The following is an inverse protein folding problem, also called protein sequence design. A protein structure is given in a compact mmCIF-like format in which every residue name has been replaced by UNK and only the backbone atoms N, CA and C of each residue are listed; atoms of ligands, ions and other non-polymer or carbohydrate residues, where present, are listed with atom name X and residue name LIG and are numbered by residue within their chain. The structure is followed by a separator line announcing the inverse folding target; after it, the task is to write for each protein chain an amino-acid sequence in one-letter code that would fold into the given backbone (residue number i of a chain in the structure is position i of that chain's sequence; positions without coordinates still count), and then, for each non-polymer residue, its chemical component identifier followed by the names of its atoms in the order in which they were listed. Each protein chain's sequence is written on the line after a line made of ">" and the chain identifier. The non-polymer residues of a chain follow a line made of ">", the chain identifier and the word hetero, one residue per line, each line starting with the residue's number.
data_IF_198230734773
#
_entry.id   IF_198230734773
#
_cell.length_a   1.000
_cell.length_b   1.000
_cell.length_c   1.000
_cell.angle_alpha   90.00
_cell.angle_beta   90.00
_cell.angle_gamma   90.00
#
_symmetry.space_group_name_H-M   'P 1'
#
loop_
_entity.id
_entity.type
_entity.pdbx_description
1 polymer ?
#
# COMPACT_ATOMS: atom_id res chain seq x y z
N UNK A 1 -17.32 -1.65 11.18
CA UNK A 1 -16.75 -2.27 12.41
C UNK A 1 -16.04 -3.35 12.36
N UNK A 2 -14.84 -3.30 11.11
CA UNK A 2 -14.07 -4.49 10.74
C UNK A 2 -12.96 -4.52 11.89
N UNK A 3 -12.73 -3.36 12.39
CA UNK A 3 -11.40 -2.99 13.54
C UNK A 3 -11.99 -3.59 14.70
N UNK A 4 -13.03 -3.02 14.72
CA UNK A 4 -13.70 -3.65 16.43
C UNK A 4 -13.84 -4.92 16.48
N UNK A 5 -13.95 -5.68 15.49
CA UNK A 5 -13.77 -7.35 15.20
C UNK A 5 -12.41 -8.32 15.85
N UNK A 6 -11.29 -7.27 15.23
CA UNK A 6 -10.08 -7.67 15.47
C UNK A 6 -9.16 -7.52 16.75
N UNK A 7 -10.33 -6.47 17.51
CA UNK A 7 -9.03 -5.87 18.75
C UNK A 7 -7.95 -5.51 18.53
N UNK A 8 -7.88 -4.46 17.62
CA UNK A 8 -6.76 -4.14 17.08
C UNK A 8 -6.83 -2.48 17.29
N UNK A 9 -6.76 -1.85 17.86
CA UNK A 9 -6.48 0.13 18.13
C UNK A 9 -5.58 0.30 17.43
N UNK A 10 -5.93 0.65 15.79
CA UNK A 10 -5.11 1.77 15.15
C UNK A 10 -5.07 3.24 15.87
N UNK A 11 -4.04 3.74 15.94
CA UNK A 11 -3.99 5.10 16.35
C UNK A 11 -2.99 6.51 15.44
N UNK A 12 -3.23 7.29 15.51
CA UNK A 12 -2.52 8.65 15.10
C UNK A 12 -2.86 8.82 14.05
N UNK A 13 -1.86 9.14 12.79
CA UNK A 13 -2.02 9.05 11.62
C UNK A 13 -2.08 7.61 10.67
N UNK A 14 -2.75 7.40 10.55
CA UNK A 14 -3.37 5.65 9.61
C UNK A 14 -3.06 5.78 8.23
N UNK A 15 -1.65 4.86 7.67
CA UNK A 15 -1.45 4.45 6.42
C UNK A 15 -2.61 3.46 5.97
N UNK A 16 -3.26 3.39 5.08
CA UNK A 16 -4.10 2.18 4.44
C UNK A 16 -3.65 1.22 3.39
N UNK A 17 -2.39 0.53 3.40
CA UNK A 17 -2.06 -0.17 2.30
C UNK A 17 -2.78 -0.95 1.59
N UNK A 18 -2.94 -0.43 -0.09
CA UNK A 18 -3.85 -1.40 -0.82
C UNK A 18 -2.59 -1.99 -2.00
N UNK A 19 -3.37 -2.72 -3.32
CA UNK A 19 -2.99 -2.94 -4.01
C UNK A 19 -4.05 -2.11 -5.12
N UNK A 20 -3.35 -1.03 -5.75
CA UNK A 20 -4.08 -0.47 -6.92
C UNK A 20 -4.65 -0.63 -8.13
N UNK A 21 -3.79 -2.24 -8.43
CA UNK A 21 -4.51 -2.52 -9.38
C UNK A 21 -3.12 -2.40 -10.88
N UNK A 22 -2.94 -3.34 -11.52
CA UNK A 22 -1.89 -3.07 -12.91
C UNK A 22 -2.64 -2.89 -13.81
N UNK A 23 -2.32 -1.78 -15.00
CA UNK A 23 -2.73 -1.79 -16.17
C UNK A 23 -3.69 -2.71 -16.66
N UNK A 24 -4.81 -2.61 -17.75
CA UNK A 24 -5.54 -3.30 -17.38
C UNK A 24 -6.08 -4.90 -16.98
N UNK A 25 -5.85 -4.81 -15.55
CA UNK A 25 -6.17 -5.56 -14.72
C UNK A 25 -7.82 -4.91 -14.37
N UNK A 26 -8.82 -6.07 -14.55
CA UNK A 26 -10.29 -5.99 -14.46
C UNK A 26 -10.16 -6.68 -13.45
N UNK A 27 -9.44 -7.45 -12.51
CA UNK A 27 -10.01 -8.25 -10.78
C UNK A 27 -9.02 -7.39 -9.95
N UNK A 28 -8.66 -6.06 -9.98
CA UNK A 28 -8.34 -5.63 -8.58
C UNK A 28 -9.92 -5.09 -7.93
N UNK A 29 -9.68 -5.29 -6.78
CA UNK A 29 -10.27 -4.85 -5.72
C UNK A 29 -10.88 -3.26 -6.15
N UNK A 30 -12.36 -3.11 -6.28
CA UNK A 30 -12.70 -1.59 -6.51
C UNK A 30 -12.28 -0.33 -5.21
N UNK A 31 -12.05 0.72 -5.42
CA UNK A 31 -12.32 1.85 -4.98
C UNK A 31 -13.37 1.65 -3.66
N UNK A 32 -14.60 2.03 -4.42
CA UNK A 32 -15.68 1.86 -3.69
C UNK A 32 -15.77 0.92 -2.27
N UNK A 33 -15.10 -0.33 -2.46
CA UNK A 33 -15.35 -1.38 -1.55
C UNK A 33 -15.29 -0.82 -0.37
N UNK A 34 -13.65 -0.56 -0.26
CA UNK A 34 -12.78 0.03 1.12
C UNK A 34 -13.11 1.26 1.73
N UNK A 35 -13.94 1.98 0.97
CA UNK A 35 -14.49 3.36 1.83
C UNK A 35 -15.09 3.10 2.85
N UNK A 36 -16.46 2.01 3.51
CA UNK A 36 -16.52 2.04 4.43
C UNK A 36 -15.38 1.80 6.03
N UNK A 37 -14.10 0.80 5.20
CA UNK A 37 -12.70 0.25 6.37
C UNK A 37 -12.29 1.73 6.14
N UNK A 38 -11.94 2.47 5.15
CA UNK A 38 -10.53 3.62 5.38
C UNK A 38 -11.48 5.04 5.85
N UNK A 39 -13.11 5.13 5.68
CA UNK A 39 -14.02 5.38 6.49
C UNK A 39 -13.70 5.27 8.06
N UNK A 40 -14.17 4.14 8.19
CA UNK A 40 -14.18 3.70 9.61
C UNK A 40 -12.49 4.38 10.86
N UNK A 41 -11.44 4.16 10.02
CA UNK A 41 -10.05 4.63 10.72
C UNK A 41 -9.09 5.51 10.07
N UNK A 42 -10.02 6.64 9.75
CA UNK A 42 -9.50 8.04 9.03
C UNK A 42 -8.34 8.04 8.46
N UNK A 43 -8.38 6.92 7.64
CA UNK A 43 -7.03 6.61 6.99
C UNK A 43 -6.44 7.04 5.95
N UNK A 44 -5.35 7.43 5.17
CA UNK A 44 -5.05 7.77 3.52
C UNK A 44 -4.36 6.77 3.39
N UNK A 45 -4.85 6.44 1.87
CA UNK A 45 -4.61 5.30 1.07
C UNK A 45 -3.23 5.77 0.87
N UNK A 46 -2.68 4.78 1.01
CA UNK A 46 -1.30 4.45 0.68
C UNK A 46 -0.65 3.37 -0.56
N UNK A 47 0.40 3.92 -1.07
CA UNK A 47 0.87 2.85 -2.23
C UNK A 47 2.57 3.12 -2.39
N UNK A 48 3.30 2.05 -2.90
CA UNK A 48 4.71 2.42 -3.48
C UNK A 48 5.11 1.66 -4.92
N UNK A 49 6.22 2.10 -5.71
CA UNK A 49 6.16 2.20 -6.78
C UNK A 49 6.78 0.53 -6.85
N UNK A 50 6.52 0.05 -7.87
CA UNK A 50 6.64 -1.57 -8.36
C UNK A 50 8.32 -1.85 -8.78
N UNK A 51 9.28 -2.65 -7.98
CA UNK A 51 10.38 -3.22 -8.82
C UNK A 51 10.53 -3.45 -10.68
N UNK A 52 9.08 -4.08 -10.69
CA UNK A 52 9.04 -5.15 -12.38
C UNK A 52 8.90 -3.55 -12.78
N UNK A 53 8.81 -3.42 -14.35
CA UNK A 53 8.23 -2.26 -15.54
C UNK A 53 6.53 -2.63 -15.34
N UNK A 54 5.88 -1.53 -15.51
CA UNK A 54 4.77 -1.27 -15.80
C UNK A 54 4.37 0.41 -15.67
N UNK A 55 3.02 0.49 -15.60
CA UNK A 55 2.54 2.10 -15.20
C UNK A 55 2.89 2.14 -13.54
N UNK A 56 2.96 1.53 -13.05
CA UNK A 56 2.90 1.26 -11.29
C UNK A 56 5.09 1.28 -10.68
N UNK A 57 5.76 1.40 -11.87
CA UNK A 57 7.21 1.76 -11.69
C UNK A 57 7.50 2.72 -11.20
N UNK A 58 7.15 3.77 -11.82
CA UNK A 58 7.41 5.11 -11.88
C UNK A 58 6.22 6.35 -10.83
N UNK A 59 7.19 7.38 -10.22
CA UNK A 59 6.57 8.52 -9.67
C UNK A 59 5.66 8.98 -10.61
N UNK A 60 5.62 9.53 -12.36
CA UNK A 60 5.18 10.28 -12.78
C UNK A 60 3.92 9.34 -13.11
N UNK A 61 3.99 7.93 -13.29
CA UNK A 61 2.95 7.37 -14.29
C UNK A 61 1.85 6.34 -13.38
N UNK A 62 2.09 5.97 -12.01
CA UNK A 62 1.63 5.61 -11.08
C UNK A 62 0.51 5.94 -10.40
N UNK A 63 0.45 7.24 -9.99
CA UNK A 63 -0.68 7.81 -9.82
C UNK A 63 -1.69 8.10 -11.11
N UNK A 64 -1.42 8.70 -12.04
CA UNK A 64 -2.13 8.14 -13.28
C UNK A 64 -2.91 7.23 -13.42
N UNK A 65 -2.61 5.74 -13.35
CA UNK A 65 -3.15 4.56 -12.99
C UNK A 65 -4.10 4.73 -12.47
N UNK A 66 -3.66 4.84 -10.92
CA UNK A 66 -4.43 5.33 -9.63
C UNK A 66 -6.19 5.92 -10.10
N UNK A 67 -5.39 7.33 -10.41
CA UNK A 67 -6.72 7.86 -11.21
C UNK A 67 -7.30 7.07 -11.82
N UNK A 68 -6.99 6.63 -13.49
CA UNK A 68 -7.98 5.89 -14.10
C UNK A 68 -8.53 4.63 -13.18
N UNK A 69 -8.20 4.35 -12.49
CA UNK A 69 -8.72 3.09 -11.62
C UNK A 69 -9.83 3.47 -10.68
N UNK A 70 -10.00 4.71 -10.36
CA UNK A 70 -11.34 5.57 -9.91
C UNK A 70 -10.79 5.80 -8.35
N UNK A 71 -9.32 5.46 -8.11
CA UNK A 71 -8.89 5.74 -6.82
C UNK A 71 -9.19 7.35 -6.17
N UNK A 72 -8.55 7.64 -7.19
CA UNK A 72 -8.86 9.57 -6.61
C UNK A 72 -9.99 9.77 -6.57
N UNK A 73 -11.37 9.55 -6.52
CA UNK A 73 -12.98 9.92 -7.02
C UNK A 73 -12.97 9.89 -5.14
N UNK A 74 -12.23 8.54 -4.28
CA UNK A 74 -13.01 8.17 -2.94
C UNK A 74 -11.84 9.06 -2.05
N UNK A 75 -10.60 8.60 -2.00
CA UNK A 75 -9.28 8.69 -1.33
C UNK A 75 -8.31 10.14 -1.81
N UNK A 76 -7.74 10.88 -0.78
CA UNK A 76 -6.54 11.27 -0.99
C UNK A 76 -5.57 9.95 -0.83
N UNK A 77 -4.29 9.90 -1.57
CA UNK A 77 -3.77 9.26 -2.08
C UNK A 77 -2.18 9.04 -1.69
N UNK A 78 -1.52 8.83 -1.30
CA UNK A 78 0.27 8.86 -0.71
C UNK A 78 1.04 8.22 -1.29
N UNK A 79 2.02 8.12 -2.64
CA UNK A 79 2.81 7.28 -2.73
C UNK A 79 4.18 7.81 -2.22
N UNK A 80 4.29 6.63 -1.21
CA UNK A 80 5.73 7.01 -0.12
C UNK A 80 6.76 6.76 0.02
N UNK A 81 6.96 6.64 -1.61
CA UNK A 81 8.52 6.19 -2.55
C UNK A 81 8.78 7.40 -3.66
N UNK A 82 7.36 8.04 -3.50
CA UNK A 82 7.68 9.29 -4.57
C UNK A 82 9.29 9.97 -4.37
N UNK A 83 9.90 10.47 -3.77
CA UNK A 83 11.15 10.87 -3.97
C UNK A 83 12.16 9.90 -3.30
N UNK A 84 11.74 8.62 -3.92
CA UNK A 84 13.00 7.55 -3.86
C UNK A 84 12.87 7.20 -2.17
N UNK A 85 13.75 5.84 -2.24
CA UNK A 85 13.96 4.86 -0.75
C UNK A 85 14.95 5.63 -0.18
N UNK A 86 14.06 6.57 1.04
CA UNK A 86 14.99 7.57 1.35
C UNK A 86 15.08 7.10 2.61
N UNK A 87 14.86 6.40 3.70
CA UNK A 87 15.09 5.89 4.55
C UNK A 87 15.79 4.61 4.92
N UNK A 88 16.50 4.32 5.31
CA UNK A 88 17.12 2.98 5.77
C UNK A 88 16.96 2.29 6.82
N UNK A 89 16.26 1.58 6.96
CA UNK A 89 16.15 0.99 8.75
C UNK A 89 17.11 -0.43 8.78
N UNK A 90 17.95 0.10 9.50
CA UNK A 90 18.57 -1.18 10.23
C UNK A 90 17.71 -2.38 10.57
N UNK A 91 18.49 -3.97 10.35
CA UNK A 91 17.88 -5.05 10.70
C UNK A 91 18.62 -5.31 11.72
N UNK A 92 18.47 -5.57 13.07
CA UNK A 92 18.99 -6.06 14.20
C UNK A 92 18.98 -7.67 13.70
N UNK A 93 20.17 -8.27 14.11
CA UNK A 93 20.35 -9.31 13.79
C UNK A 93 20.06 -10.26 12.77
N UNK A 94 19.89 -9.30 11.20
CA UNK A 94 18.96 -9.98 10.45
C UNK A 94 20.78 -10.55 9.78
N UNK A 95 19.93 -11.86 9.15
CA UNK A 95 20.23 -12.87 9.05
C UNK A 95 21.42 -12.34 7.38
N UNK A 96 19.98 -12.38 5.67
CA UNK A 96 20.36 -12.11 5.14
C UNK A 96 20.66 -10.57 4.84
N UNK A 97 19.68 -9.92 4.89
CA UNK A 97 19.62 -8.85 4.88
C UNK A 97 19.99 -7.83 6.14
N UNK A 98 20.51 -6.86 6.29
CA UNK A 98 21.05 -6.01 7.17
C UNK A 98 20.30 -4.52 7.21
N UNK A 99 19.65 -3.88 6.40
CA UNK A 99 19.13 -2.43 6.50
C UNK A 99 18.15 -3.12 5.47
N UNK A 100 16.81 -2.44 5.60
CA UNK A 100 15.68 -1.95 4.80
C UNK A 100 15.29 -1.00 4.45
N UNK A 101 15.41 -0.58 3.07
CA UNK A 101 15.15 0.88 2.27
C UNK A 101 13.59 1.27 2.31
N UNK A 102 12.90 2.33 3.05
CA UNK A 102 11.60 2.55 2.83
C UNK A 102 11.52 3.75 2.46
N UNK A 103 10.12 3.82 1.75
CA UNK A 103 9.81 5.32 1.12
C UNK A 103 10.04 6.54 2.55
N UNK A 104 10.28 7.80 2.43
CA UNK A 104 9.89 8.66 3.21
C UNK A 104 9.10 8.61 4.07
N UNK A 105 7.73 8.76 2.97
CA UNK A 105 6.58 8.81 3.81
C UNK A 105 5.94 7.76 4.75
N UNK A 106 6.42 6.76 4.86
CA UNK A 106 6.20 5.63 5.98
C UNK A 106 6.53 6.76 7.39
N UNK A 107 7.00 7.67 7.38
CA UNK A 107 7.55 8.28 8.66
C UNK A 107 6.13 9.37 9.09
N UNK A 108 5.26 9.44 8.06
CA UNK A 108 4.56 10.39 8.41
C UNK A 108 2.73 9.89 8.97
N UNK A 109 3.15 8.45 9.64
CA UNK A 109 2.50 7.61 9.94
C UNK A 109 3.02 6.73 11.24
N UNK A 110 1.61 7.07 12.45
CA UNK A 110 1.51 5.90 13.16
C UNK A 110 1.51 5.16 13.66
N UNK A 111 0.25 4.31 12.28
CA UNK A 111 0.02 3.33 12.31
C UNK A 111 -0.47 2.96 10.70
N UNK A 112 -0.12 1.12 10.63
CA UNK A 112 -0.56 0.98 9.28
C UNK A 112 -1.67 -0.40 8.76
N UNK A 113 -2.66 -0.13 8.09
CA UNK A 113 -3.85 -1.35 8.10
C UNK A 113 -3.20 -1.53 6.53
N UNK A 114 -3.03 -2.68 6.69
CA UNK A 114 -2.95 -3.33 4.44
C UNK A 114 -3.86 -4.43 4.54
N UNK A 115 -5.00 -3.31 3.80
CA UNK A 115 -5.75 -4.05 3.14
C UNK A 115 -5.21 -5.07 1.17
N UNK A 116 -4.95 -6.06 1.62
CA UNK A 116 -4.19 -6.67 0.62
C UNK A 116 -5.60 -7.53 -0.54
N UNK A 117 -5.27 -7.94 -1.56
CA UNK A 117 -5.91 -8.37 -2.33
C UNK A 117 -5.40 -10.13 -2.66
N UNK A 118 -5.94 -10.59 -1.54
CA UNK A 118 -5.11 -12.29 -1.57
C UNK A 118 -5.22 -12.99 -2.53
N UNK A 119 -4.08 -13.52 -3.61
CA UNK A 119 -3.89 -14.34 -4.49
C UNK A 119 -2.86 -14.70 -5.09
N UNK A 120 -3.16 -16.33 -6.06
CA UNK A 120 -1.89 -16.52 -6.36
C UNK A 120 -0.95 -15.92 -7.21
N UNK A 121 0.45 -16.57 -6.95
CA UNK A 121 1.59 -15.68 -7.29
C UNK A 121 2.46 -16.45 -8.05
N UNK A 122 2.97 -16.35 -9.15
CA UNK A 122 3.75 -17.28 -9.81
C UNK A 122 5.03 -18.06 -8.98
N UNK A 123 6.19 -16.66 -8.76
CA UNK A 123 7.11 -17.29 -7.68
C UNK A 123 7.12 -17.34 -6.52
N UNK A 124 6.05 -17.12 -5.83
CA UNK A 124 5.90 -16.91 -4.25
C UNK A 124 4.75 -18.24 -3.88
N UNK A 125 4.40 -18.52 -4.70
CA UNK A 125 2.92 -19.30 -4.83
C UNK A 125 1.71 -18.78 -4.11
N UNK A 126 1.32 -17.48 -3.33
CA UNK A 126 0.80 -16.88 -3.06
C UNK A 126 1.39 -15.21 -2.83
N UNK A 127 0.19 -14.01 -3.71
CA UNK A 127 0.27 -12.88 -3.19
C UNK A 127 -0.45 -12.55 -2.48
N UNK A 128 -0.29 -11.65 -0.96
CA UNK A 128 -0.78 -10.91 0.16
C UNK A 128 -0.22 -9.85 1.03
N UNK A 129 -1.19 -9.72 2.19
CA UNK A 129 -0.36 -8.23 2.98
C UNK A 129 1.45 -9.02 3.25
N UNK A 130 1.94 -10.33 3.61
CA UNK A 130 3.32 -10.64 3.91
C UNK A 130 4.24 -11.30 2.59
N UNK A 131 3.72 -10.51 1.65
CA UNK A 131 4.78 -10.95 0.09
C UNK A 131 4.57 -10.08 -0.46
#
# INVERSE_FOLDING_TARGET
>A
MITLSLGVKLSGAVAVKVHSGEKGNQNFLRPEFWRPIVAEVHGTIVETNTAYGGMRDRTETHPRLMKEHGWSQYFDIDLMDSEGPDVIWPIPNGKVLKENHVGRHLMNYDSMLVLAHFKGHPMGGYGGAIK
#
